data_IF_098994526137
#
_entry.id   IF_098994526137
#
_cell.length_a   1.000
_cell.length_b   1.000
_cell.length_c   1.000
_cell.angle_alpha   90.00
_cell.angle_beta   90.00
_cell.angle_gamma   90.00
#
_symmetry.space_group_name_H-M   'P 1'
#
loop_
_entity.id
_entity.type
_entity.pdbx_description
1 polymer ?
#
# COMPACT_ATOMS: atom_id res chain seq x y z
N UNK A 1 -9.98 -0.64 13.95
CA UNK A 1 -9.66 -0.83 12.57
C UNK A 1 -9.82 -2.03 11.96
N UNK A 2 -10.93 -2.24 11.19
CA UNK A 2 -11.77 -3.20 10.76
C UNK A 2 -10.54 -4.20 9.81
N UNK A 3 -10.59 -5.95 10.00
CA UNK A 3 -9.80 -6.71 9.47
C UNK A 3 -9.62 -6.45 8.16
N UNK A 4 -8.56 -6.75 7.33
CA UNK A 4 -7.66 -6.65 5.99
C UNK A 4 -8.88 -7.25 5.56
N UNK A 5 -9.73 -6.69 4.50
CA UNK A 5 -10.92 -6.94 3.46
C UNK A 5 -10.96 -6.47 2.04
N UNK A 6 -11.17 -6.80 1.06
CA UNK A 6 -11.25 -6.31 -0.04
C UNK A 6 -10.87 -7.52 -1.06
N UNK A 7 -11.44 -7.04 -2.40
CA UNK A 7 -11.29 -7.85 -3.79
C UNK A 7 -11.56 -6.74 -4.76
N UNK A 8 -9.88 -6.91 -5.34
CA UNK A 8 -9.37 -6.01 -6.36
C UNK A 8 -8.50 -6.92 -7.64
N UNK A 9 -7.83 -6.18 -8.28
CA UNK A 9 -6.91 -6.83 -9.57
C UNK A 9 -5.51 -6.23 -9.52
N UNK A 10 -5.05 -7.67 -9.15
CA UNK A 10 -3.12 -7.49 -8.51
C UNK A 10 -2.53 -6.78 -9.75
N UNK A 11 -1.31 -6.43 -9.87
CA UNK A 11 -0.27 -5.99 -10.84
C UNK A 11 -0.24 -7.07 -11.90
N UNK A 12 -0.54 -8.43 -11.67
CA UNK A 12 -0.66 -9.42 -12.97
C UNK A 12 -1.72 -9.34 -13.84
N UNK A 13 -2.63 -8.76 -13.56
CA UNK A 13 -4.11 -8.92 -13.44
C UNK A 13 -5.04 -9.49 -13.71
N UNK A 14 -4.89 -10.58 -12.07
CA UNK A 14 -5.56 -11.55 -11.48
C UNK A 14 -6.22 -10.89 -10.26
N UNK A 15 -7.75 -11.42 -10.50
CA UNK A 15 -8.62 -11.08 -9.37
C UNK A 15 -8.06 -11.74 -8.28
N UNK A 16 -7.76 -10.52 -7.21
CA UNK A 16 -7.08 -11.25 -5.82
C UNK A 16 -7.73 -10.55 -5.05
N UNK A 17 -7.88 -11.35 -3.49
CA UNK A 17 -8.61 -11.18 -2.34
C UNK A 17 -7.98 -10.89 -1.00
N UNK A 18 -8.40 -10.33 -0.27
CA UNK A 18 -7.60 -10.08 1.53
C UNK A 18 -6.46 -11.90 2.25
N UNK A 19 -7.71 -12.74 1.33
CA UNK A 19 -6.96 -14.44 1.55
C UNK A 19 -6.03 -14.52 0.61
N UNK A 20 -5.81 -14.40 -0.11
CA UNK A 20 -4.30 -14.80 -1.38
C UNK A 20 -3.23 -13.83 -0.20
N UNK A 21 -3.63 -12.87 0.82
CA UNK A 21 -2.75 -12.32 1.69
C UNK A 21 -2.24 -12.58 3.03
N UNK A 22 -2.85 -13.84 3.33
CA UNK A 22 -2.44 -14.37 4.84
C UNK A 22 -1.63 -15.01 4.75
N UNK A 23 -1.00 -15.51 5.96
CA UNK A 23 0.29 -15.71 6.28
C UNK A 23 1.58 -14.98 6.16
N UNK A 24 1.39 -13.88 5.97
CA UNK A 24 2.33 -12.78 5.91
C UNK A 24 1.82 -11.65 6.69
N UNK A 25 2.24 -10.74 7.06
CA UNK A 25 2.37 -9.35 8.07
C UNK A 25 2.02 -8.24 6.77
N UNK A 26 0.78 -7.78 6.61
CA UNK A 26 0.60 -6.78 5.48
C UNK A 26 0.70 -5.26 5.85
N UNK A 27 0.96 -4.59 5.07
CA UNK A 27 1.03 -2.95 5.25
C UNK A 27 0.32 -2.82 4.24
N UNK A 28 -0.49 -1.87 4.16
CA UNK A 28 -1.92 -1.66 3.20
C UNK A 28 -1.30 -0.02 2.87
N UNK A 29 -1.15 0.79 1.78
CA UNK A 29 -0.82 1.45 1.45
C UNK A 29 -1.57 2.30 0.53
N UNK A 30 -2.36 3.51 0.52
CA UNK A 30 -3.16 3.79 -0.84
C UNK A 30 -1.95 4.99 -1.26
N UNK A 31 -2.24 5.24 -2.66
CA UNK A 31 -1.79 6.06 -3.27
C UNK A 31 -1.99 5.95 -4.92
N UNK A 32 -1.28 6.49 -5.83
CA UNK A 32 -1.64 6.70 -7.19
C UNK A 32 -0.58 6.86 -7.85
N UNK A 33 0.21 5.99 -8.97
CA UNK A 33 1.71 6.25 -9.63
C UNK A 33 1.90 7.48 -9.84
N UNK A 34 1.29 8.50 -10.53
CA UNK A 34 1.24 9.71 -10.73
C UNK A 34 1.54 10.82 -9.54
N UNK A 35 1.71 10.40 -8.18
CA UNK A 35 1.87 11.33 -7.20
C UNK A 35 3.37 11.76 -7.07
N UNK A 36 3.41 13.04 -6.97
CA UNK A 36 4.79 13.66 -7.62
C UNK A 36 5.73 13.78 -5.96
N UNK A 37 4.71 13.72 -4.53
CA UNK A 37 5.63 13.92 -4.02
C UNK A 37 5.23 12.29 -2.33
N UNK A 38 3.99 12.65 -2.07
CA UNK A 38 4.25 11.70 -0.62
C UNK A 38 4.55 10.22 -1.23
N UNK A 39 3.58 9.57 -2.07
CA UNK A 39 3.19 8.57 -2.63
C UNK A 39 5.29 8.01 -2.88
N UNK A 40 5.99 8.05 -3.34
CA UNK A 40 7.25 7.74 -4.12
C UNK A 40 8.11 8.08 -2.24
N UNK A 41 7.81 9.24 -1.49
CA UNK A 41 8.61 9.31 -0.61
C UNK A 41 8.31 8.36 0.14
N UNK A 42 7.18 7.40 0.81
CA UNK A 42 6.76 6.88 1.62
C UNK A 42 7.02 5.06 1.52
N UNK A 43 6.78 5.00 -0.35
CA UNK A 43 7.46 3.87 -0.60
C UNK A 43 9.11 3.76 -0.49
N UNK A 44 9.55 4.66 -0.62
CA UNK A 44 11.08 4.80 -0.54
C UNK A 44 11.62 4.41 0.64
N UNK A 45 10.79 4.87 2.18
CA UNK A 45 10.79 5.27 3.05
C UNK A 45 10.59 3.58 3.70
N UNK A 46 9.58 2.62 3.34
CA UNK A 46 9.22 1.54 3.96
C UNK A 46 10.14 0.98 2.98
N UNK A 47 11.04 0.64 1.68
CA UNK A 47 11.96 0.06 1.25
C UNK A 47 13.43 0.42 1.83
N UNK A 48 13.58 1.57 2.77
CA UNK A 48 14.68 1.71 3.22
C UNK A 48 14.69 1.35 4.85
N UNK A 49 13.54 1.11 5.04
CA UNK A 49 13.24 0.15 6.44
C UNK A 49 13.37 -1.21 6.41
N UNK A 50 13.12 -1.90 4.98
CA UNK A 50 13.09 -3.06 4.62
C UNK A 50 14.92 -3.92 4.29
N UNK A 51 15.52 -2.81 4.00
CA UNK A 51 17.02 -2.67 4.83
C UNK A 51 17.56 -2.94 5.93
N UNK A 52 16.85 -2.30 6.84
CA UNK A 52 17.33 -2.45 8.04
C UNK A 52 16.93 -3.78 8.97
N UNK A 53 15.85 -3.95 8.43
CA UNK A 53 15.30 -5.51 9.31
C UNK A 53 16.29 -6.98 8.66
N UNK A 54 16.17 -7.97 9.82
CA UNK A 54 16.78 -9.05 9.44
C UNK A 54 16.08 -10.20 7.97
N UNK A 55 16.34 -10.59 7.61
CA UNK A 55 15.90 -11.67 6.09
C UNK A 55 14.17 -12.13 6.53
N UNK A 56 14.60 -12.30 8.00
CA UNK A 56 12.92 -13.12 8.20
C UNK A 56 12.28 -12.28 8.05
N UNK A 57 12.34 -11.41 8.94
CA UNK A 57 11.20 -10.13 9.00
C UNK A 57 10.93 -9.48 7.28
N UNK A 58 12.45 -9.29 6.74
CA UNK A 58 12.08 -8.42 5.61
C UNK A 58 10.95 -10.08 4.29
N UNK A 59 11.17 -11.87 4.38
CA UNK A 59 10.08 -12.03 3.78
C UNK A 59 8.75 -12.38 4.56
N UNK A 60 8.90 -12.51 6.08
CA UNK A 60 7.70 -12.27 6.26
C UNK A 60 6.64 -10.70 6.38
N UNK A 61 6.64 -10.08 5.63
CA UNK A 61 6.08 -8.77 5.59
C UNK A 61 5.72 -8.66 4.11
N UNK A 62 4.89 -7.63 3.56
CA UNK A 62 4.28 -7.65 2.48
C UNK A 62 4.10 -6.14 2.55
N UNK A 63 4.09 -5.27 1.36
CA UNK A 63 3.56 -3.80 1.36
C UNK A 63 2.61 -4.12 0.00
N UNK A 64 0.72 -3.98 0.11
CA UNK A 64 -0.02 -3.86 -1.02
C UNK A 64 -0.11 -2.51 -1.13
N UNK A 65 0.58 -1.49 -2.07
CA UNK A 65 0.39 -0.51 -3.06
C UNK A 65 -1.11 -0.70 -3.19
N UNK A 66 -2.14 -0.29 -3.01
CA UNK A 66 -3.55 0.13 -3.92
C UNK A 66 -3.60 1.37 -4.38
N UNK A 67 -4.22 1.31 -5.69
CA UNK A 67 -4.37 2.61 -6.22
C UNK A 67 -5.69 3.43 -6.39
N UNK A 68 -5.56 4.55 -5.84
CA UNK A 68 -7.09 5.08 -6.05
C UNK A 68 -7.27 6.25 -7.75
N UNK A 69 -6.41 5.40 -8.60
CA UNK A 69 -6.69 6.36 -10.00
C UNK A 69 -6.46 4.88 -10.91
N UNK A 70 -7.69 4.12 -10.97
CA UNK A 70 -7.26 3.01 -11.88
C UNK A 70 -7.94 3.62 -12.82
N UNK A 71 -8.42 4.86 -13.69
CA UNK A 71 -8.13 5.59 -15.15
C UNK A 71 -6.50 5.56 -15.45
N UNK A 72 -5.42 5.75 -14.93
CA UNK A 72 -4.39 6.10 -15.15
C UNK A 72 -3.51 5.03 -14.42
N UNK A 73 -3.51 4.35 -13.66
CA UNK A 73 -2.95 2.92 -13.32
C UNK A 73 -3.27 1.54 -13.21
N UNK A 74 -2.95 1.18 -14.68
CA UNK A 74 -2.96 -0.23 -15.05
C UNK A 74 -2.90 -0.76 -14.22
N UNK A 75 -2.73 -2.46 -14.29
CA UNK A 75 -1.82 -3.90 -13.76
C UNK A 75 -0.16 -3.27 -14.37
N UNK A 76 0.15 -3.21 -15.59
CA UNK A 76 1.71 -2.77 -16.26
C UNK A 76 2.11 -2.13 -15.27
N UNK A 77 1.32 -0.38 -15.48
CA UNK A 77 2.34 0.58 -14.80
C UNK A 77 2.38 0.62 -13.21
N UNK A 78 1.15 -0.23 -12.55
CA UNK A 78 1.29 -1.12 -10.83
C UNK A 78 2.84 -1.36 -10.95
N UNK A 79 2.93 -2.70 -11.68
CA UNK A 79 4.04 -3.48 -11.96
C UNK A 79 5.81 -3.05 -12.12
N UNK A 80 5.99 -1.69 -13.42
CA UNK A 80 6.60 -1.23 -13.17
C UNK A 80 6.98 0.03 -12.10
N UNK A 81 6.16 0.34 -10.77
CA UNK A 81 6.25 1.35 -10.41
C UNK A 81 6.70 0.60 -8.89
N UNK A 82 5.78 -0.27 -8.35
CA UNK A 82 6.20 -0.99 -7.07
C UNK A 82 7.87 -2.02 -7.31
N UNK A 83 7.61 -2.76 -8.59
CA UNK A 83 9.42 -3.03 -8.76
C UNK A 83 10.54 -2.08 -8.45
N UNK A 84 10.59 -0.71 -8.82
CA UNK A 84 11.38 -0.07 -8.60
C UNK A 84 11.09 0.13 -6.92
N UNK A 85 10.76 -0.19 -5.90
CA UNK A 85 10.56 -0.02 -4.39
C UNK A 85 11.28 -1.74 -3.87
N UNK A 86 10.94 -2.83 -4.69
CA UNK A 86 11.82 -3.93 -3.46
C UNK A 86 9.92 -5.34 -3.77
N UNK A 87 11.26 -6.63 -3.95
CA UNK A 87 10.15 -7.39 -3.85
C UNK A 87 9.11 -7.82 -3.21
N UNK A 88 9.21 -6.94 -1.99
CA UNK A 88 8.16 -7.19 -1.15
C UNK A 88 6.88 -6.13 -1.31
N UNK A 89 6.77 -5.69 -2.45
CA UNK A 89 5.76 -4.49 -3.07
C UNK A 89 5.18 -5.13 -3.94
N UNK A 90 3.48 -5.19 -3.72
CA UNK A 90 2.40 -5.55 -4.86
C UNK A 90 1.39 -4.61 -5.00
N UNK A 91 1.42 -4.16 -6.42
CA UNK A 91 0.32 -3.06 -7.46
C UNK A 91 -0.52 -4.25 -6.96
N UNK A 92 -1.77 -3.43 -6.08
CA UNK A 92 -2.92 -3.64 -6.39
C UNK A 92 -4.09 -2.39 -7.28
N UNK A 93 -4.91 -2.49 -7.82
CA UNK A 93 -5.75 -1.71 -8.88
C UNK A 93 -7.43 -2.37 -8.64
N UNK A 94 -8.57 -1.81 -9.36
CA UNK A 94 -9.50 -2.59 -9.59
C UNK A 94 -11.01 -1.14 -10.33
N UNK A 95 -11.95 -1.79 -10.41
CA UNK A 95 -12.88 -1.18 -10.70
C UNK A 95 -13.01 -0.06 -9.61
N UNK A 96 -13.50 1.14 -9.94
CA UNK A 96 -14.17 2.35 -8.80
C UNK A 96 -14.83 1.81 -7.63
N UNK A 97 -15.88 1.23 -8.32
CA UNK A 97 -16.74 0.48 -7.23
C UNK A 97 -15.55 -0.13 -5.90
N UNK A 98 -14.78 -1.05 -6.42
CA UNK A 98 -13.99 -1.78 -5.35
C UNK A 98 -13.03 -1.16 -4.59
N UNK A 99 -12.11 0.24 -5.31
CA UNK A 99 -11.43 0.97 -4.70
C UNK A 99 -12.46 1.88 -3.61
N UNK A 100 -13.83 2.19 -3.79
CA UNK A 100 -14.49 3.24 -3.35
C UNK A 100 -14.87 2.43 -1.88
N UNK A 101 -15.13 0.57 -1.87
CA UNK A 101 -15.38 -0.27 -0.69
C UNK A 101 -14.18 -0.24 0.00
N UNK A 102 -12.80 -0.26 -0.71
CA UNK A 102 -11.88 -0.59 0.50
C UNK A 102 -11.35 0.82 1.05
N UNK A 103 -11.66 2.18 0.20
CA UNK A 103 -11.08 3.48 1.02
C UNK A 103 -12.40 3.80 1.78
N UNK A 104 -13.75 3.51 1.76
CA UNK A 104 -14.59 4.11 2.40
C UNK A 104 -14.23 2.99 3.78
N UNK A 105 -14.20 1.46 4.04
CA UNK A 105 -13.82 0.51 4.79
C UNK A 105 -12.70 1.14 5.90
N UNK A 106 -11.37 1.78 4.89
CA UNK A 106 -10.33 2.14 6.13
C UNK A 106 -10.39 3.82 6.58
N UNK A 107 -11.82 4.40 6.19
CA UNK A 107 -12.05 5.70 6.46
C UNK A 107 -10.86 6.98 5.50
N UNK A 108 -10.27 6.24 4.18
CA UNK A 108 -9.35 6.76 3.45
C UNK A 108 -10.00 7.86 2.37
N UNK A 109 -10.11 9.04 2.50
CA UNK A 109 -10.66 9.78 1.70
C UNK A 109 -9.73 10.09 0.49
N UNK A 110 -10.27 10.08 -0.69
CA UNK A 110 -9.44 10.54 -1.70
C UNK A 110 -10.16 11.26 -2.74
N UNK A 111 -9.39 12.45 -3.60
CA UNK A 111 -10.47 13.72 -4.33
C UNK A 111 -9.48 13.95 -5.22
N UNK A 112 -9.76 13.75 -6.67
CA UNK A 112 -9.19 13.96 -7.77
C UNK A 112 -9.53 15.54 -8.17
N UNK A 113 -8.17 16.43 -8.07
CA UNK A 113 -8.56 17.63 -8.65
C UNK A 113 -8.86 18.11 -10.07
N UNK A 114 -8.75 19.41 -10.35
CA UNK A 114 -8.65 19.90 -12.09
C UNK A 114 -8.23 19.29 -13.01
N UNK A 115 -8.39 18.60 -14.04
CA UNK A 115 -7.50 18.73 -15.08
C UNK A 115 -6.35 20.41 -15.54
N UNK A 116 -5.45 19.94 -15.22
CA UNK A 116 -4.42 21.42 -16.28
C UNK A 116 -4.81 21.07 -17.74
N UNK A 117 -4.30 22.24 -18.31
CA UNK A 117 -4.39 22.69 -19.80
C UNK A 117 -3.78 20.93 -20.83
N UNK A 118 -3.15 20.28 -20.08
CA UNK A 118 -2.39 19.13 -20.92
C UNK A 118 -3.35 17.82 -20.36
N UNK A 119 -4.46 17.85 -19.69
CA UNK A 119 -5.06 16.82 -18.73
C UNK A 119 -4.53 16.05 -17.74
N UNK A 120 -3.48 16.88 -17.23
CA UNK A 120 -3.10 16.41 -15.91
C UNK A 120 -3.80 16.73 -14.62
N UNK A 121 -3.96 16.19 -13.72
CA UNK A 121 -4.48 16.36 -12.61
C UNK A 121 -4.07 15.43 -11.44
N UNK A 122 -4.20 16.10 -9.84
CA UNK A 122 -3.40 15.79 -8.87
C UNK A 122 -4.78 14.66 -8.09
N UNK A 123 -4.06 13.59 -7.15
CA UNK A 123 -5.48 12.91 -6.48
C UNK A 123 -4.53 13.36 -5.18
N UNK A 124 -5.54 14.10 -4.61
CA UNK A 124 -5.45 14.40 -3.13
C UNK A 124 -5.86 13.25 -2.05
N UNK A 125 -5.16 12.34 -1.02
CA UNK A 125 -5.21 10.85 -0.54
C UNK A 125 -4.81 11.36 1.09
N UNK A 126 -5.23 10.39 1.83
CA UNK A 126 -4.61 10.10 2.87
C UNK A 126 -3.46 9.18 3.22
N UNK A 127 -2.46 9.71 3.90
CA UNK A 127 -0.94 8.74 3.49
C UNK A 127 -0.94 7.82 4.59
N UNK A 128 -1.98 7.73 5.82
CA UNK A 128 -1.64 6.53 6.69
C UNK A 128 -1.05 5.51 5.79
N UNK A 129 -0.41 4.91 6.46
CA UNK A 129 -0.05 3.02 6.21
C UNK A 129 -0.69 2.19 7.51
N UNK A 130 -1.47 1.18 7.03
CA UNK A 130 -2.12 0.09 7.82
C UNK A 130 -1.42 -1.07 7.75
N UNK A 131 -1.16 -1.55 8.89
CA UNK A 131 -0.64 -2.65 9.25
C UNK A 131 -1.51 -3.83 9.82
N UNK A 132 -1.46 -4.89 9.46
CA UNK A 132 -2.01 -5.87 9.65
C UNK A 132 -0.95 -7.64 9.58
N UNK A 133 -1.55 -8.18 10.93
CA UNK A 133 -0.55 -9.55 11.14
C UNK A 133 -1.18 -10.25 10.17
N UNK A 134 -0.65 -11.48 9.99
CA UNK A 134 -0.43 -12.47 9.62
C UNK A 134 -2.07 -13.14 9.20
N UNK A 135 -3.16 -13.08 10.60
CA UNK A 135 -3.98 -13.25 9.95
C UNK A 135 -5.17 -12.46 9.01
N UNK A 136 -5.10 -11.25 9.04
CA UNK A 136 -5.42 -9.93 8.50
C UNK A 136 -5.89 -9.36 9.83
N UNK A 137 -5.81 -9.29 10.66
CA UNK A 137 -6.31 -8.46 11.95
C UNK A 137 -5.26 -6.98 11.90
N UNK A 138 -6.22 -6.41 12.31
CA UNK A 138 -5.87 -4.56 12.43
C UNK A 138 -4.76 -4.52 13.65
N UNK A 139 -3.16 -4.02 13.84
CA UNK A 139 -2.11 -4.23 14.18
C UNK A 139 -2.20 -2.12 14.74
N UNK A 140 -1.75 -1.72 13.70
CA UNK A 140 -1.31 -0.13 13.80
C UNK A 140 -1.03 0.40 12.52
N UNK A 141 -0.98 1.73 13.00
CA UNK A 141 -1.11 2.73 11.89
C UNK A 141 0.43 3.59 11.58
N UNK A 142 1.09 3.54 10.75
CA UNK A 142 2.52 4.34 10.54
C UNK A 142 2.53 5.36 9.65
N UNK A 143 2.90 6.39 10.19
CA UNK A 143 2.68 7.51 9.44
C UNK A 143 4.01 7.62 9.15
N UNK A 144 3.69 9.18 8.50
CA UNK A 144 4.86 9.81 7.11
C UNK A 144 6.01 10.48 8.19
N UNK A 145 5.47 10.67 9.28
CA UNK A 145 6.29 11.68 10.64
C UNK A 145 6.87 10.63 11.52
N UNK A 146 6.16 9.19 10.96
CA UNK A 146 7.52 8.61 12.34
C UNK A 146 9.14 8.83 12.41
N UNK A 147 9.76 8.25 13.30
CA UNK A 147 11.21 8.21 12.96
C UNK A 147 11.71 7.05 12.44
N UNK A 148 12.36 6.44 11.55
CA UNK A 148 12.88 5.50 10.71
C UNK A 148 12.77 4.67 12.23
N UNK A 149 13.92 4.61 13.06
CA UNK A 149 13.72 3.88 14.25
C UNK A 149 12.95 3.05 14.66
N UNK A 150 11.52 3.75 14.98
CA UNK A 150 10.03 3.49 15.46
C UNK A 150 9.43 2.10 14.14
N UNK A 151 9.81 2.81 13.20
CA UNK A 151 8.91 1.98 11.75
C UNK A 151 9.80 0.64 11.79
N UNK A 152 11.10 0.53 11.61
CA UNK A 152 12.14 -0.93 11.72
C UNK A 152 11.45 -1.78 12.88
N UNK A 153 11.80 -0.81 14.52
CA UNK A 153 11.09 -1.46 15.09
C UNK A 153 9.74 -2.01 15.23
N UNK A 154 8.56 -1.54 14.49
CA UNK A 154 7.64 -2.16 14.35
C UNK A 154 7.61 -2.94 13.46
N UNK A 155 8.29 -2.85 12.08
CA UNK A 155 8.66 -4.25 11.45
C UNK A 155 8.77 -5.22 12.01
N UNK A 156 9.91 -5.00 12.92
CA UNK A 156 10.39 -6.37 13.80
C UNK A 156 9.09 -7.10 14.48
N UNK A 157 8.80 -6.01 15.20
CA UNK A 157 7.64 -6.66 16.25
C UNK A 157 6.53 -7.16 15.46
N UNK A 158 6.26 -6.72 14.14
CA UNK A 158 5.17 -7.19 13.75
C UNK A 158 5.57 -8.55 12.81
N UNK A 159 6.52 -8.92 12.48
CA UNK A 159 7.52 -10.21 12.22
C UNK A 159 7.11 -11.34 13.11
N UNK A 160 7.70 -10.64 14.16
CA UNK A 160 7.47 -11.66 15.39
C UNK A 160 6.51 -12.05 16.14
N UNK A 161 5.20 -11.31 16.31
CA UNK A 161 4.12 -11.30 16.99
C UNK A 161 2.81 -11.81 16.42
N UNK A 162 3.18 -12.58 15.14
CA UNK A 162 2.91 -13.48 14.46
C UNK A 162 2.25 -15.05 14.79
#
# INVERSE_FOLDING_TARGET
MPPLDFHLTDEDGKDVDAEDFQGKTTLLFFGYTHCPDVCPITLARLATAFRQVDDKAREDIQVLFVSVDPARDTPEIMKEYTNAFGPQFIGLTGSKSDIDAITNRYRVSYEYGEKDESGNYDVTHSSATFAFNREGDAQLLIRDDDPMKAVVSDLEALAEGS
#
